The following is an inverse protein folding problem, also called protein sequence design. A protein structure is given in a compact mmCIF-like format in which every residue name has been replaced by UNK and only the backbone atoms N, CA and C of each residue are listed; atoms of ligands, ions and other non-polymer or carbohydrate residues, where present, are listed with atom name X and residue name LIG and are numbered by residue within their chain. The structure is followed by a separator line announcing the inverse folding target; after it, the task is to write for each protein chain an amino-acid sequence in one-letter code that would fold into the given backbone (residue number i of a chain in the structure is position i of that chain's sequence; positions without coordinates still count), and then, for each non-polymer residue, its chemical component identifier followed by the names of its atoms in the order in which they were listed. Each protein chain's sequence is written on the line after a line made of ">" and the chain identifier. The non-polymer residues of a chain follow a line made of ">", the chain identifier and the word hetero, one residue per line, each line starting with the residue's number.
data_IF_560959693632
#
_entry.id   IF_560959693632
#
_cell.length_a   1.000
_cell.length_b   1.000
_cell.length_c   1.000
_cell.angle_alpha   90.00
_cell.angle_beta   90.00
_cell.angle_gamma   90.00
#
_symmetry.space_group_name_H-M   'P 1'
#
loop_
_entity.id
_entity.type
_entity.pdbx_description
1 polymer ?
#
# COMPACT_ATOMS: atom_id res chain seq x y z
N UNK A 1 2.32 -23.96 -8.39
CA UNK A 1 1.44 -23.35 -8.90
C UNK A 1 1.65 -21.87 -8.32
N UNK A 2 2.07 -20.50 -8.44
CA UNK A 2 2.12 -19.70 -7.40
C UNK A 2 0.90 -19.06 -6.79
N UNK A 3 1.14 -18.85 -5.81
CA UNK A 3 -0.42 -18.16 -4.54
C UNK A 3 0.42 -16.63 -4.43
N UNK A 4 -0.37 -16.06 -4.45
CA UNK A 4 -0.13 -14.64 -3.89
C UNK A 4 -0.56 -14.20 -3.00
N UNK A 5 0.03 -14.15 -1.41
CA UNK A 5 -0.67 -13.28 -0.39
C UNK A 5 -0.72 -11.79 -0.51
N UNK A 6 -1.36 -11.35 -0.56
CA UNK A 6 -1.83 -9.93 -0.46
C UNK A 6 -2.54 -9.21 0.94
N UNK A 7 -1.49 -8.44 1.26
CA UNK A 7 -1.83 -7.52 2.60
C UNK A 7 -2.16 -6.31 2.48
N UNK A 8 -3.56 -5.85 2.83
CA UNK A 8 -4.05 -4.75 3.00
C UNK A 8 -4.08 -4.04 4.29
N UNK A 9 -4.54 -2.95 4.07
CA UNK A 9 -4.37 -2.27 5.52
C UNK A 9 -6.21 -2.63 5.87
N UNK A 10 -6.75 -1.13 5.17
CA UNK A 10 -7.79 -1.04 5.65
C UNK A 10 -9.38 -1.51 4.45
N UNK A 11 -10.02 -1.67 4.97
CA UNK A 11 -11.74 -2.14 4.26
C UNK A 11 -11.38 -1.56 3.43
N UNK A 12 -11.52 0.10 3.05
CA UNK A 12 -11.45 0.81 1.44
C UNK A 12 -10.91 -0.07 0.67
N UNK A 13 -9.35 -0.24 0.97
CA UNK A 13 -8.10 -1.15 -0.08
C UNK A 13 -8.92 -2.42 0.25
N UNK A 14 -9.51 -3.13 0.96
CA UNK A 14 -9.63 -4.29 0.20
C UNK A 14 -11.37 -4.46 -0.65
N UNK A 15 -12.27 -3.80 -0.40
CA UNK A 15 -13.14 -3.22 -1.53
C UNK A 15 -12.52 -3.08 -2.42
N UNK A 16 -11.28 -2.67 -2.95
CA UNK A 16 -10.79 -2.20 -4.55
C UNK A 16 -10.23 -3.51 -5.17
N UNK A 17 -10.31 -4.07 -4.40
CA UNK A 17 -9.95 -5.81 -4.78
C UNK A 17 -10.68 -6.92 -5.41
N UNK A 18 -11.70 -6.95 -3.59
CA UNK A 18 -12.47 -7.63 -3.87
C UNK A 18 -14.09 -7.37 -3.39
N UNK A 19 -15.38 -7.70 -3.93
CA UNK A 19 -16.66 -7.13 -3.66
C UNK A 19 -16.57 -7.89 -2.01
N UNK A 20 -16.23 -9.18 -1.58
CA UNK A 20 -16.51 -10.12 -1.17
C UNK A 20 -16.47 -9.22 0.07
N UNK A 21 -17.16 -10.06 1.68
CA UNK A 21 -16.61 -9.68 2.64
C UNK A 21 -15.44 -10.18 3.50
N UNK A 22 -14.28 -9.06 3.32
CA UNK A 22 -13.65 -9.47 4.45
C UNK A 22 -13.27 -9.27 6.01
N UNK A 23 -13.12 -10.33 6.46
CA UNK A 23 -13.04 -10.28 7.87
C UNK A 23 -11.74 -9.68 8.42
N UNK A 24 -11.52 -8.83 9.37
CA UNK A 24 -10.45 -8.72 10.12
C UNK A 24 -9.57 -9.78 10.48
N UNK A 25 -7.82 -10.09 10.43
CA UNK A 25 -6.93 -10.68 10.93
C UNK A 25 -7.43 -11.79 10.56
N UNK A 26 -7.94 -12.25 9.18
CA UNK A 26 -8.34 -13.74 8.66
C UNK A 26 -8.16 -13.88 7.11
N UNK A 27 -7.24 -14.78 6.56
CA UNK A 27 -7.07 -15.11 5.11
C UNK A 27 -8.41 -15.36 4.46
N UNK A 28 -8.65 -14.95 3.37
CA UNK A 28 -9.60 -15.16 2.41
C UNK A 28 -9.47 -15.11 1.35
N UNK A 29 -9.42 -16.51 0.31
CA UNK A 29 -9.49 -16.74 -1.31
C UNK A 29 -9.94 -15.84 -1.75
N UNK A 30 -9.57 -15.02 -2.65
CA UNK A 30 -10.20 -14.32 -3.71
C UNK A 30 -10.36 -14.93 -4.86
N UNK A 31 -9.47 -16.00 -5.13
CA UNK A 31 -8.96 -16.87 -6.31
C UNK A 31 -8.27 -17.72 -6.05
N UNK A 32 -8.23 -18.63 -7.19
CA UNK A 32 -7.17 -19.57 -6.93
C UNK A 32 -5.68 -19.35 -6.47
N UNK A 33 -5.58 -18.40 -7.14
CA UNK A 33 -3.85 -17.56 -7.24
C UNK A 33 -3.67 -16.17 -5.77
N UNK A 34 -4.96 -16.00 -5.43
CA UNK A 34 -4.52 -14.91 -4.44
C UNK A 34 -5.46 -15.18 -3.54
N UNK A 35 -4.28 -15.01 -2.01
CA UNK A 35 -5.17 -15.03 -0.69
C UNK A 35 -4.96 -13.69 -0.17
N UNK A 36 -6.42 -13.02 0.00
CA UNK A 36 -6.13 -11.74 1.05
C UNK A 36 -5.99 -11.62 2.26
N UNK A 37 -5.42 -10.38 3.09
CA UNK A 37 -5.22 -10.47 4.49
C UNK A 37 -5.62 -8.97 4.72
N UNK A 38 -6.84 -8.37 5.07
CA UNK A 38 -7.09 -7.59 5.74
C UNK A 38 -6.41 -7.62 7.30
N UNK A 39 -5.17 -6.60 7.53
CA UNK A 39 -4.63 -6.49 8.68
C UNK A 39 -4.97 -5.55 9.62
N UNK A 40 -5.24 -4.78 9.29
CA UNK A 40 -5.68 -3.15 10.24
C UNK A 40 -4.13 -1.92 9.76
N UNK A 41 -3.82 -1.47 10.35
CA UNK A 41 -3.10 -0.15 10.19
C UNK A 41 -2.13 -0.22 11.04
N UNK A 42 -0.55 -0.31 10.24
CA UNK A 42 0.66 0.19 10.93
C UNK A 42 1.64 -1.38 10.33
N UNK A 43 2.76 -1.38 10.96
CA UNK A 43 3.87 -2.74 10.58
C UNK A 43 3.65 -3.48 11.90
N UNK A 44 3.61 -3.49 12.70
CA UNK A 44 3.10 -4.62 13.69
C UNK A 44 2.03 -5.37 13.00
N UNK A 45 0.58 -4.98 12.74
CA UNK A 45 -0.51 -5.52 12.01
C UNK A 45 -0.10 -6.69 11.01
N UNK A 46 0.76 -5.59 9.86
CA UNK A 46 1.44 -6.21 8.76
C UNK A 46 2.16 -7.05 8.52
N UNK A 47 3.05 -7.11 9.77
CA UNK A 47 4.04 -8.23 9.77
C UNK A 47 3.15 -9.12 10.00
N UNK A 48 2.44 -9.58 11.24
CA UNK A 48 1.69 -10.39 11.70
C UNK A 48 0.74 -11.25 10.38
N UNK A 49 0.20 -10.11 9.47
CA UNK A 49 -0.73 -10.68 8.40
C UNK A 49 0.16 -11.75 7.42
N UNK A 50 1.48 -10.75 7.09
CA UNK A 50 2.68 -11.68 6.31
C UNK A 50 2.92 -12.85 6.73
N UNK A 51 3.45 -12.80 8.00
CA UNK A 51 3.69 -13.73 8.42
C UNK A 51 2.73 -15.57 8.42
N UNK A 52 1.38 -14.98 8.44
CA UNK A 52 0.21 -15.53 8.53
C UNK A 52 0.25 -16.05 6.98
N UNK A 53 0.26 -15.42 6.09
CA UNK A 53 0.15 -16.22 4.69
C UNK A 53 1.50 -16.85 4.16
N UNK A 54 2.72 -16.36 4.98
CA UNK A 54 3.37 -17.19 4.30
C UNK A 54 3.10 -18.50 4.98
N UNK A 55 2.87 -19.03 6.22
CA UNK A 55 2.45 -19.94 7.09
C UNK A 55 1.62 -20.72 6.17
N UNK A 56 0.29 -20.25 5.74
CA UNK A 56 -0.26 -20.74 4.98
C UNK A 56 0.02 -20.96 3.60
N UNK A 57 1.28 -20.82 3.01
CA UNK A 57 2.32 -21.64 1.92
C UNK A 57 1.86 -20.71 0.91
N UNK A 58 1.97 -19.01 0.86
CA UNK A 58 1.80 -18.50 -0.27
C UNK A 58 2.88 -18.64 -0.52
N UNK A 59 3.49 -18.21 -1.88
CA UNK A 59 4.66 -18.16 -3.12
C UNK A 59 5.60 -16.45 -3.00
N UNK A 60 4.44 -16.03 -2.74
CA UNK A 60 4.94 -14.71 -2.92
C UNK A 60 4.08 -13.55 -2.36
N UNK A 61 4.73 -12.36 -1.63
CA UNK A 61 3.66 -11.31 -1.13
C UNK A 61 3.40 -10.14 -2.13
N UNK A 62 2.76 -9.56 -1.84
CA UNK A 62 1.99 -8.05 -2.07
C UNK A 62 1.21 -7.27 -0.87
N UNK A 63 2.18 -5.64 -0.92
CA UNK A 63 1.26 -5.11 -0.37
C UNK A 63 0.37 -4.56 -0.55
N UNK A 64 -0.70 -4.12 -1.17
CA UNK A 64 -1.77 -3.05 -2.20
C UNK A 64 -2.16 -2.21 -0.45
N UNK A 65 -2.25 -0.79 -1.34
CA UNK A 65 -3.33 0.37 -0.78
C UNK A 65 -2.81 1.54 -0.68
N UNK A 66 -2.96 2.65 -0.04
CA UNK A 66 -2.72 4.43 -0.28
C UNK A 66 -1.65 4.67 0.45
N UNK A 67 -0.66 5.19 -0.35
CA UNK A 67 0.64 6.60 0.30
C UNK A 67 0.60 7.81 0.28
N UNK A 68 1.39 8.64 1.14
CA UNK A 68 1.00 9.88 1.23
C UNK A 68 2.66 9.88 0.01
N UNK A 69 2.39 11.57 -1.09
CA UNK A 69 3.69 11.57 -1.42
C UNK A 69 4.79 12.33 -0.98
N UNK A 70 5.88 12.00 -1.16
CA UNK A 70 7.00 13.02 -0.71
C UNK A 70 7.91 13.75 -2.05
N UNK A 71 7.26 13.72 -3.24
CA UNK A 71 7.46 14.25 -4.17
C UNK A 71 6.50 15.69 -5.14
N UNK A 72 6.58 16.19 -4.90
CA UNK A 72 5.65 17.34 -5.12
C UNK A 72 5.04 17.23 -7.05
N UNK A 73 5.84 16.24 -7.42
CA UNK A 73 5.44 15.97 -9.03
C UNK A 73 4.04 14.98 -8.69
N UNK A 74 4.02 14.34 -7.49
CA UNK A 74 2.69 13.32 -7.81
C UNK A 74 1.43 13.91 -6.79
N UNK A 75 0.54 13.39 -7.57
CA UNK A 75 -0.70 13.55 -7.55
C UNK A 75 -1.66 12.39 -6.90
N UNK A 76 -2.00 12.84 -6.33
CA UNK A 76 -3.44 11.87 -6.23
C UNK A 76 -4.33 10.98 -7.03
N UNK A 77 -4.62 9.77 -7.19
CA UNK A 77 -4.01 9.37 -7.93
C UNK A 77 -3.27 8.63 -9.16
N UNK A 78 -1.99 9.15 -8.63
CA UNK A 78 -0.61 7.94 -9.21
C UNK A 78 -0.39 6.89 -9.00
N UNK A 79 -0.19 6.13 -9.52
CA UNK A 79 0.27 5.15 -9.20
C UNK A 79 1.95 4.31 -8.82
N UNK A 80 1.87 4.12 -7.33
CA UNK A 80 3.77 3.89 -7.46
C UNK A 80 4.16 2.08 -7.38
N UNK A 81 4.71 2.31 -8.35
CA UNK A 81 5.22 0.64 -8.20
C UNK A 81 6.76 0.91 -7.59
N UNK A 82 7.23 0.61 -6.71
CA UNK A 82 8.69 1.05 -6.34
C UNK A 82 9.48 -0.26 -6.60
N UNK A 83 10.78 0.27 -6.57
CA UNK A 83 11.78 -0.34 -6.80
C UNK A 83 12.25 -1.13 -5.86
N UNK A 84 12.25 -0.16 -4.34
CA UNK A 84 12.87 -0.55 -2.96
C UNK A 84 11.77 -0.57 -2.02
N UNK A 85 12.25 -0.83 -1.23
CA UNK A 85 11.41 0.18 0.17
C UNK A 85 12.32 -0.01 1.36
N UNK A 86 12.40 1.49 1.73
CA UNK A 86 12.54 1.67 2.56
C UNK A 86 12.44 1.88 4.34
N UNK A 87 13.15 0.52 5.02
CA UNK A 87 12.65 0.73 6.08
C UNK A 87 13.51 0.72 7.20
N UNK A 88 14.25 -0.10 7.87
CA UNK A 88 15.60 -0.09 8.24
C UNK A 88 16.44 -0.77 7.88
N UNK A 89 16.82 -1.17 6.35
CA UNK A 89 17.34 -1.54 5.57
C UNK A 89 16.49 -1.34 4.37
N UNK A 90 17.25 -0.72 3.02
CA UNK A 90 16.70 -0.92 1.80
C UNK A 90 16.54 -2.40 1.47
N UNK A 91 15.03 -2.56 1.28
CA UNK A 91 14.72 -4.09 0.58
C UNK A 91 14.32 -4.20 -0.88
N UNK A 92 14.93 -4.49 -1.15
CA UNK A 92 14.32 -4.84 -3.39
C UNK A 92 13.00 -5.35 -3.55
N UNK A 93 12.40 -4.79 -4.28
CA UNK A 93 11.09 -5.91 -4.43
C UNK A 93 11.30 -6.73 -6.00
N UNK A 94 10.67 -7.77 -6.03
CA UNK A 94 11.12 -8.45 -7.59
C UNK A 94 10.54 -7.53 -8.82
N UNK A 95 11.35 -6.91 -9.59
CA UNK A 95 11.10 -6.44 -10.61
C UNK A 95 10.77 -6.97 -11.80
N UNK A 96 10.65 -8.23 -11.80
CA UNK A 96 10.10 -8.64 -13.00
C UNK A 96 9.04 -9.17 -12.82
N UNK A 97 8.58 -9.17 -11.88
CA UNK A 97 6.42 -8.98 -11.41
C UNK A 97 6.32 -7.85 -11.15
N UNK A 98 7.03 -6.83 -10.83
CA UNK A 98 6.96 -5.59 -11.06
C UNK A 98 6.50 -4.60 -11.97
N UNK A 99 7.33 -5.55 -13.14
CA UNK A 99 7.31 -4.94 -14.75
C UNK A 99 6.57 -5.53 -15.30
N UNK A 100 6.13 -6.96 -15.24
CA UNK A 100 4.82 -7.19 -15.69
C UNK A 100 3.79 -6.99 -15.29
N UNK A 101 3.32 -5.98 -13.80
CA UNK A 101 2.83 -5.94 -13.46
C UNK A 101 2.19 -4.55 -14.09
N UNK A 102 3.58 -3.23 -14.16
CA UNK A 102 3.28 -2.06 -14.68
C UNK A 102 2.91 -2.18 -16.48
N UNK A 103 3.38 -3.43 -17.18
CA UNK A 103 2.98 -3.40 -18.64
C UNK A 103 1.46 -3.96 -18.92
N UNK A 104 1.01 -4.62 -17.77
CA UNK A 104 -0.68 -4.49 -17.56
C UNK A 104 -1.48 -3.47 -17.71
N UNK A 105 -0.97 -2.21 -16.75
CA UNK A 105 -1.86 -1.19 -16.37
C UNK A 105 -1.97 -0.56 -17.72
N UNK A 106 -3.28 0.13 -18.01
CA UNK A 106 -3.92 1.42 -18.70
C UNK A 106 -2.74 2.22 -19.18
N UNK A 107 -2.84 2.72 -20.17
CA UNK A 107 -1.69 3.64 -20.83
C UNK A 107 -1.95 5.25 -19.86
N UNK A 108 -2.88 5.05 -19.97
CA UNK A 108 -3.41 6.47 -19.00
C UNK A 108 -3.37 6.33 -17.49
N UNK A 109 -2.85 5.44 -17.00
CA UNK A 109 -2.52 5.24 -15.39
C UNK A 109 -1.06 6.62 -15.39
N UNK A 110 -0.78 7.15 -14.32
CA UNK A 110 0.14 7.37 -14.19
C UNK A 110 1.58 6.61 -13.25
N UNK A 111 2.08 6.19 -13.76
CA UNK A 111 2.88 4.87 -12.33
C UNK A 111 4.09 5.57 -12.51
N UNK A 112 4.85 5.79 -11.52
CA UNK A 112 6.12 5.78 -10.99
C UNK A 112 7.08 4.96 -10.13
N UNK A 113 8.07 4.91 -10.31
CA UNK A 113 8.68 3.74 -9.56
C UNK A 113 9.61 4.90 -8.48
N UNK A 114 10.95 4.12 -8.09
CA UNK A 114 11.79 4.25 -7.45
C UNK A 114 11.49 4.32 -5.89
N UNK A 115 11.43 5.07 -5.12
CA UNK A 115 12.01 4.27 -2.76
C UNK A 115 10.04 4.62 -2.61
N UNK A 116 10.06 3.48 -1.83
CA UNK A 116 8.90 3.59 -0.76
C UNK A 116 9.51 3.93 0.50
N UNK A 117 9.00 4.92 0.81
CA UNK A 117 9.82 4.72 2.83
C UNK A 117 8.84 4.24 3.58
N UNK A 118 8.80 3.89 4.49
CA UNK A 118 8.24 3.63 5.95
C UNK A 118 8.34 4.53 7.12
N UNK A 119 7.32 4.99 7.45
CA UNK A 119 6.76 5.69 8.49
C UNK A 119 6.23 5.17 9.47
N UNK A 120 6.45 5.34 10.85
CA UNK A 120 6.16 4.58 12.20
C UNK A 120 4.61 4.91 12.69
N UNK A 121 4.60 6.39 12.00
CA UNK A 121 3.64 7.74 12.18
C UNK A 121 2.78 7.92 10.77
N UNK A 122 2.06 8.42 10.95
CA UNK A 122 1.64 9.85 9.29
C UNK A 122 2.29 10.38 9.89
N UNK A 123 2.53 10.87 8.64
CA UNK A 123 3.25 12.27 8.67
C UNK A 123 2.26 13.31 7.81
N UNK A 124 2.08 14.80 8.85
CA UNK A 124 1.02 15.59 8.77
C UNK A 124 1.59 16.91 8.38
N UNK A 125 2.71 16.68 8.07
CA UNK A 125 3.21 18.26 7.72
C UNK A 125 4.07 17.98 6.69
N UNK A 126 4.04 19.06 5.58
CA UNK A 126 4.54 19.11 4.33
C UNK A 126 6.46 18.91 4.88
N UNK A 127 6.74 19.92 6.37
CA UNK A 127 7.87 20.03 6.53
C UNK A 127 8.49 18.17 6.98
N UNK A 128 7.63 17.27 7.63
CA UNK A 128 8.36 16.10 8.00
C UNK A 128 8.22 15.26 6.62
N UNK A 129 7.05 15.89 5.35
CA UNK A 129 7.55 14.50 4.75
C UNK A 129 8.70 15.08 3.41
N UNK A 130 8.95 16.25 3.49
CA UNK A 130 10.22 16.83 2.76
C UNK A 130 11.53 15.99 3.26
N UNK A 131 11.30 16.67 5.04
CA UNK A 131 12.52 15.79 5.65
C UNK A 131 12.61 14.38 5.17
N UNK A 132 11.76 13.55 5.34
CA UNK A 132 11.79 12.07 5.11
C UNK A 132 12.43 11.53 3.59
N UNK A 133 12.03 12.38 2.46
CA UNK A 133 12.30 12.74 1.26
C UNK A 133 13.30 12.78 1.15
N UNK A 134 14.28 13.74 1.68
CA UNK A 134 15.88 14.17 1.91
C UNK A 134 16.79 13.07 2.20
N UNK A 135 15.80 12.58 3.36
CA UNK A 135 16.65 11.70 4.23
C UNK A 135 16.96 10.03 3.57
N UNK A 136 15.81 9.75 2.43
CA UNK A 136 15.69 8.40 2.42
C UNK A 136 15.34 8.58 0.46
N UNK A 137 15.82 9.69 -0.17
CA UNK A 137 15.52 9.87 -1.26
C UNK A 137 14.00 9.20 -2.18
N UNK A 138 13.15 8.93 -0.59
CA UNK A 138 11.87 8.06 -1.34
C UNK A 138 11.26 9.28 -2.11
N UNK A 139 10.09 8.74 -3.34
CA UNK A 139 8.77 9.52 -3.43
C UNK A 139 7.67 9.38 -2.95
N UNK A 140 7.54 7.86 -2.61
CA UNK A 140 6.33 8.09 -1.23
C UNK A 140 6.64 7.78 0.12
N UNK A 141 5.69 7.62 0.80
CA UNK A 141 5.51 7.00 2.17
C UNK A 141 4.31 6.12 2.47
N UNK A 142 4.45 4.85 3.46
CA UNK A 142 3.51 4.47 3.75
C UNK A 142 3.79 3.87 5.17
N UNK A 143 2.75 3.20 6.29
CA UNK A 143 2.99 2.27 7.17
C UNK A 143 3.20 0.63 7.68
N UNK A 144 3.26 0.43 6.20
CA UNK A 144 3.34 -1.24 6.41
C UNK A 144 4.25 -1.92 5.45
N UNK A 145 4.41 -1.24 4.32
CA UNK A 145 5.24 -2.00 3.19
C UNK A 145 6.43 -2.64 3.69
N UNK A 146 7.46 -2.13 4.35
CA UNK A 146 8.70 -2.40 4.57
C UNK A 146 8.49 -3.54 5.82
N UNK A 147 7.15 -3.55 6.72
CA UNK A 147 7.42 -4.71 7.51
C UNK A 147 6.66 -5.94 6.39
N UNK A 148 5.74 -5.75 5.78
CA UNK A 148 5.90 -6.95 4.51
C UNK A 148 6.74 -7.29 3.80
N UNK A 149 7.45 -6.23 3.38
CA UNK A 149 8.86 -6.69 2.46
C UNK A 149 10.18 -7.31 3.30
N UNK A 150 10.25 -6.75 4.96
CA UNK A 150 10.92 -8.29 5.45
C UNK A 150 10.57 -9.01 5.71
N UNK A 151 9.13 -9.38 5.98
CA UNK A 151 8.90 -10.71 6.22
C UNK A 151 9.36 -11.55 4.65
N UNK A 152 8.61 -11.00 3.80
CA UNK A 152 9.30 -11.70 2.75
C UNK A 152 10.70 -11.58 1.79
N UNK A 153 11.56 -11.37 2.67
CA UNK A 153 12.96 -11.54 2.56
C UNK A 153 13.63 -12.47 3.75
N UNK A 154 12.94 -12.70 4.77
CA UNK A 154 13.02 -13.89 5.42
C UNK A 154 12.35 -15.47 5.14
N UNK A 155 11.49 -14.85 4.50
CA UNK A 155 10.84 -16.30 3.84
C UNK A 155 11.52 -16.44 2.50
N UNK A 156 12.46 -15.37 2.01
CA UNK A 156 13.28 -15.77 0.49
C UNK A 156 11.97 -16.07 -0.61
N UNK A 157 10.80 -15.04 -0.40
CA UNK A 157 9.81 -15.18 -1.64
C UNK A 157 9.94 -13.93 -2.08
N UNK A 158 9.27 -13.49 -3.44
CA UNK A 158 9.11 -12.49 -4.28
C UNK A 158 8.47 -11.42 -3.27
N UNK A 159 8.65 -10.22 -3.33
CA UNK A 159 7.84 -8.99 -2.89
C UNK A 159 7.52 -8.41 -3.89
N UNK A 160 6.19 -7.62 -4.07
CA UNK A 160 6.03 -6.53 -4.33
C UNK A 160 5.22 -4.97 -3.63
N UNK A 161 5.31 -4.10 -3.82
CA UNK A 161 4.15 -3.10 -2.70
C UNK A 161 3.63 -2.44 -4.26
N UNK A 162 2.54 -1.59 -4.02
CA UNK A 162 1.36 -1.54 -4.96
C UNK A 162 1.23 -0.21 -4.06
N UNK A 163 0.89 1.05 -4.74
CA UNK A 163 0.41 2.61 -4.03
C UNK A 163 -0.13 3.30 -4.56
N UNK A 164 -1.32 3.59 -4.36
CA UNK A 164 -2.25 5.03 -4.83
C UNK A 164 -1.66 6.26 -4.15
N UNK A 165 -1.33 7.00 -4.65
CA UNK A 165 -1.25 8.41 -3.90
C UNK A 165 -2.52 9.33 -3.74
N UNK A 166 -2.57 9.03 -2.63
CA UNK A 166 -3.88 10.20 -1.78
C UNK A 166 -3.32 11.76 -1.20
N UNK A 167 -2.50 11.47 -1.07
CA UNK A 167 -1.74 12.65 0.01
C UNK A 167 -0.91 13.04 -0.21
N UNK A 168 -0.67 14.88 -1.14
CA UNK A 168 0.05 15.18 -2.11
C UNK A 168 0.93 16.03 -0.59
N UNK A 169 2.21 16.12 -1.03
CA UNK A 169 3.03 16.95 -0.09
C UNK A 169 2.86 17.91 0.34
N UNK A 170 2.11 18.69 -0.39
CA UNK A 170 1.52 20.33 0.28
C UNK A 170 0.07 19.66 1.45
N UNK A 171 -0.17 18.57 1.89
CA UNK A 171 -1.43 18.29 2.42
C UNK A 171 -1.03 18.33 3.71
N UNK A 172 -1.73 18.89 4.65
CA UNK A 172 -1.19 18.96 5.84
C UNK A 172 -3.00 18.56 6.52
N UNK A 173 -2.84 17.76 6.95
CA UNK A 173 -4.28 17.63 7.53
C UNK A 173 -4.43 17.97 9.19
N UNK A 174 -5.73 18.84 9.39
CA UNK A 174 -6.08 19.04 10.22
C UNK A 174 -5.98 18.14 11.60
N UNK A 175 -5.12 18.02 12.61
CA UNK A 175 -4.77 17.25 14.04
C UNK A 175 -5.98 16.87 13.96
N UNK A 176 -7.42 17.13 14.48
CA UNK A 176 -8.44 16.81 15.08
C UNK A 176 -8.73 15.70 13.74
N UNK A 177 -8.70 15.67 12.64
CA UNK A 177 -9.06 14.24 11.59
C UNK A 177 -8.17 13.31 11.75
N UNK A 178 -6.94 13.09 12.55
CA UNK A 178 -6.06 12.23 12.94
C UNK A 178 -6.42 11.36 14.00
N UNK A 179 -6.89 12.36 15.02
CA UNK A 179 -7.55 11.95 15.78
C UNK A 179 -8.80 10.87 15.99
N UNK A 180 -9.57 11.05 14.52
CA UNK A 180 -10.92 10.25 14.71
C UNK A 180 -10.38 9.12 13.77
N UNK A 181 -9.67 8.53 13.11
CA UNK A 181 -9.37 7.42 12.95
C UNK A 181 -9.11 6.45 14.10
N UNK A 182 -10.50 5.83 13.81
CA UNK A 182 -9.61 3.96 14.56
C UNK A 182 -8.77 3.21 14.36
N UNK A 183 -8.26 3.00 15.18
CA UNK A 183 -6.97 1.68 15.05
C UNK A 183 -7.39 0.90 13.85
N UNK A 184 -8.82 0.22 13.76
CA UNK A 184 -9.29 -0.67 12.68
C UNK A 184 -9.58 -0.45 11.17
N UNK A 185 -9.02 1.18 11.43
CA UNK A 185 -9.00 2.23 9.56
C UNK A 185 -11.14 2.12 9.79
N UNK A 186 -11.58 1.91 10.68
CA UNK A 186 -12.98 2.37 10.38
C UNK A 186 -13.83 3.87 10.30
N UNK A 187 -14.47 4.08 9.75
CA UNK A 187 -15.29 5.36 9.58
C UNK A 187 -15.04 6.46 9.14
N UNK A 188 -13.54 7.00 9.54
CA UNK A 188 -13.56 8.74 8.87
C UNK A 188 -12.20 8.89 8.27
N UNK A 189 -11.00 7.80 7.83
CA UNK A 189 -10.14 7.32 6.85
C UNK A 189 -11.28 7.66 5.65
N UNK A 190 -12.29 6.48 5.14
CA UNK A 190 -12.64 6.47 4.37
C UNK A 190 -13.40 7.87 4.11
N UNK A 191 -13.95 8.75 4.85
CA UNK A 191 -14.48 9.50 4.68
C UNK A 191 -13.53 11.26 3.86
N UNK A 192 -12.28 10.77 4.10
CA UNK A 192 -11.07 11.42 4.06
C UNK A 192 -10.64 10.94 2.60
N UNK A 193 -10.82 9.77 2.51
CA UNK A 193 -10.38 8.95 1.33
C UNK A 193 -11.81 9.34 0.21
N UNK A 194 -12.72 9.29 0.62
CA UNK A 194 -13.75 9.73 -0.20
C UNK A 194 -13.71 11.49 -0.87
N UNK A 195 -13.35 12.08 0.08
CA UNK A 195 -13.45 13.17 -0.57
C UNK A 195 -12.33 13.67 -1.25
N UNK A 196 -11.12 13.10 -0.80
CA UNK A 196 -9.68 13.13 -1.76
C UNK A 196 -10.22 12.05 -2.84
N UNK A 197 -10.89 11.39 -3.25
CA UNK A 197 -11.16 10.56 -4.22
C UNK A 197 -12.09 10.59 -5.26
N UNK A 198 -13.34 11.65 -4.67
CA UNK A 198 -14.37 11.90 -4.93
C UNK A 198 -13.83 13.40 -5.93
N UNK A 199 -12.56 13.40 -6.14
CA UNK A 199 -12.09 14.56 -7.20
C UNK A 199 -11.48 14.18 -8.47
N UNK A 200 -11.14 13.27 -8.37
CA UNK A 200 -10.08 12.77 -9.16
C UNK A 200 -10.38 11.51 -10.29
N UNK A 201 -10.95 10.42 -9.62
CA UNK A 201 -10.61 9.20 -10.47
C UNK A 201 -12.09 8.14 -10.28
N UNK A 202 -12.62 7.81 -11.53
CA UNK A 202 -13.46 6.78 -11.12
C UNK A 202 -13.03 5.32 -11.38
N UNK A 203 -12.92 4.45 -10.31
CA UNK A 203 -11.77 3.56 -9.44
C UNK A 203 -12.83 2.59 -10.19
N UNK A 204 -13.65 2.22 -10.84
CA UNK A 204 -14.08 0.92 -11.98
C UNK A 204 -13.38 0.98 -12.45
N UNK A 205 -11.97 1.30 -13.01
CA UNK A 205 -11.56 1.28 -14.09
C UNK A 205 -10.50 0.18 -13.72
N UNK A 206 -10.21 -0.04 -12.60
CA UNK A 206 -8.90 -0.69 -12.12
C UNK A 206 -9.61 -2.06 -11.55
N UNK A 207 -10.68 -1.99 -11.38
CA UNK A 207 -11.95 -3.31 -11.02
C UNK A 207 -11.94 -4.50 -12.39
N UNK A 208 -11.55 -3.71 -13.73
CA UNK A 208 -12.33 -4.17 -15.18
C UNK A 208 -11.13 -5.41 -15.53
N UNK A 209 -9.69 -4.87 -14.78
CA UNK A 209 -8.40 -5.77 -15.19
C UNK A 209 -8.05 -6.86 -14.55
N UNK A 210 -8.96 -8.15 -13.80
CA UNK A 210 -9.31 -9.30 -13.75
C UNK A 210 -8.92 -10.58 -14.84
#
# INVERSE_FOLDING_TARGET
>A
MNVTGLVVALRAEALCVTPLHVPMNKEIAINPHTVLWLSGMGAESAKKAAEQLCHAGVTRLASFGVAGALDKQLKPGDLVLPDAIYGENLLPVALDWRNHLQHRLSSNTVVVNGVLANSAEPLTTMQSKLRLAEITGACAVDMESSAVATVAADAAIPFIAIRAIVDPVEFSPPGALLSAVKPDGSANLLRILALILNRSIPIGTLLQMG
#
